data_IF_329946641070
#
_entry.id   IF_329946641070
#
_cell.length_a   1.000
_cell.length_b   1.000
_cell.length_c   1.000
_cell.angle_alpha   90.00
_cell.angle_beta   90.00
_cell.angle_gamma   90.00
#
_symmetry.space_group_name_H-M   'P 1'
#
loop_
_entity.id
_entity.type
_entity.pdbx_description
1 polymer ?
#
# COMPACT_ATOMS: atom_id res chain seq x y z
N UNK A 1 -16.33 -6.53 5.26
CA UNK A 1 -15.82 -7.92 4.38
C UNK A 1 -13.76 -7.60 4.33
N UNK A 2 -13.63 -6.42 3.16
CA UNK A 2 -12.45 -5.73 3.45
C UNK A 2 -12.22 -5.13 4.58
N UNK A 3 -11.28 -4.61 5.71
CA UNK A 3 -11.00 -3.83 6.85
C UNK A 3 -10.11 -2.63 6.38
N UNK A 4 -8.78 -3.17 5.58
CA UNK A 4 -8.07 -2.10 5.19
C UNK A 4 -7.34 -1.94 3.90
N UNK A 5 -7.04 -1.39 3.25
CA UNK A 5 -5.74 -1.48 2.49
C UNK A 5 -4.84 -0.94 3.07
N UNK A 6 -3.38 -1.52 2.74
CA UNK A 6 -1.99 -1.24 3.49
C UNK A 6 -1.38 -0.69 2.40
N UNK A 7 -0.84 0.21 2.68
CA UNK A 7 -0.02 0.77 1.99
C UNK A 7 1.94 0.47 1.93
N UNK A 8 2.54 0.37 1.20
CA UNK A 8 3.75 -0.57 0.95
C UNK A 8 4.81 0.04 0.43
N UNK A 9 6.21 0.13 0.52
CA UNK A 9 7.16 0.34 -0.62
C UNK A 9 7.39 -1.25 -0.82
N UNK A 10 8.32 -1.59 -1.66
CA UNK A 10 9.05 -3.08 -2.14
C UNK A 10 10.64 -3.19 -1.46
N UNK A 11 10.53 -1.94 -1.07
CA UNK A 11 12.39 -1.80 -0.72
C UNK A 11 13.17 -2.55 -1.68
N UNK A 12 12.98 -2.08 -3.02
CA UNK A 12 13.13 -2.78 -4.23
C UNK A 12 13.74 -1.89 -5.22
N UNK A 13 14.01 -2.27 -6.31
CA UNK A 13 14.13 -1.61 -7.46
C UNK A 13 12.88 -0.54 -7.80
N UNK A 14 12.93 -0.05 -9.23
CA UNK A 14 11.26 1.09 -9.46
C UNK A 14 11.12 0.05 -10.68
N UNK A 15 11.26 -1.15 -10.42
CA UNK A 15 10.38 -2.14 -11.21
C UNK A 15 10.05 -3.87 -10.02
N UNK A 16 9.12 -3.67 -10.40
CA UNK A 16 8.36 -5.50 -9.41
C UNK A 16 9.58 -6.75 -9.98
N UNK A 17 9.48 -6.94 -8.81
CA UNK A 17 10.18 -7.95 -9.01
C UNK A 17 9.13 -9.68 -9.01
N UNK A 18 9.73 -10.41 -9.50
CA UNK A 18 8.56 -12.16 -9.44
C UNK A 18 8.36 -12.31 -8.31
N UNK A 19 9.33 -12.12 -7.37
CA UNK A 19 8.96 -11.93 -5.43
C UNK A 19 7.52 -11.08 -5.17
N UNK A 20 8.01 -9.89 -5.79
CA UNK A 20 6.99 -8.80 -5.92
C UNK A 20 5.87 -8.75 -6.04
N UNK A 21 5.43 -9.25 -7.11
CA UNK A 21 4.03 -10.11 -7.49
C UNK A 21 3.55 -10.89 -6.73
N UNK A 22 4.42 -11.35 -6.38
CA UNK A 22 3.40 -12.73 -5.36
C UNK A 22 2.56 -12.24 -4.28
N UNK A 23 3.87 -10.97 -3.68
CA UNK A 23 3.06 -10.20 -2.33
C UNK A 23 2.66 -9.47 -2.32
N UNK A 24 2.22 -8.90 -3.34
CA UNK A 24 1.06 -7.22 -3.34
C UNK A 24 0.16 -7.76 -4.22
N UNK A 25 -0.64 -7.25 -3.77
CA UNK A 25 -2.47 -7.34 -5.14
C UNK A 25 -2.06 -6.76 -6.38
N UNK A 26 -1.36 -4.94 -6.03
CA UNK A 26 -0.93 -3.95 -7.15
C UNK A 26 0.75 -3.34 -6.86
N UNK A 27 1.33 -2.96 -7.91
CA UNK A 27 2.64 -2.74 -7.11
C UNK A 27 2.69 -1.30 -8.51
N UNK A 28 3.37 -0.15 -8.05
CA UNK A 28 3.71 0.60 -8.73
C UNK A 28 4.91 1.16 -8.96
N UNK A 29 5.47 0.80 -10.44
CA UNK A 29 6.84 1.32 -10.74
C UNK A 29 7.19 2.55 -10.76
N UNK A 30 8.64 3.29 -10.71
CA UNK A 30 9.12 4.36 -11.17
C UNK A 30 8.63 5.38 -12.00
N UNK A 31 7.91 4.92 -13.05
CA UNK A 31 7.30 5.56 -13.98
C UNK A 31 5.67 5.96 -13.66
N UNK A 32 4.96 5.47 -12.13
CA UNK A 32 3.65 5.38 -11.92
C UNK A 32 3.11 4.54 -12.60
N UNK A 33 3.51 3.52 -13.00
CA UNK A 33 2.45 2.18 -13.73
C UNK A 33 2.23 1.93 -12.77
N UNK A 34 0.95 1.17 -13.02
CA UNK A 34 0.06 0.25 -11.87
C UNK A 34 0.45 -1.22 -12.72
N UNK A 35 0.99 -2.36 -12.25
CA UNK A 35 1.15 -3.83 -12.64
C UNK A 35 0.10 -4.55 -11.62
N UNK A 36 -0.70 -5.71 -11.92
CA UNK A 36 -1.23 -6.49 -11.05
C UNK A 36 -0.54 -7.64 -10.68
N UNK A 37 -0.85 -8.01 -9.44
CA UNK A 37 0.41 -9.30 -9.01
C UNK A 37 -0.28 -10.40 -9.26
N UNK A 38 0.24 -11.68 -8.91
CA UNK A 38 -0.59 -12.86 -8.95
C UNK A 38 -1.80 -13.25 -8.41
N UNK A 39 -1.86 -12.20 -7.46
CA UNK A 39 -3.25 -12.98 -6.51
C UNK A 39 -3.94 -11.62 -6.56
N UNK A 40 -5.20 -11.60 -6.59
CA UNK A 40 -6.07 -10.86 -6.77
C UNK A 40 -7.03 -10.43 -5.44
N UNK A 41 -7.50 -9.45 -5.14
CA UNK A 41 -7.86 -8.84 -3.61
C UNK A 41 -8.85 -10.12 -2.72
N UNK A 42 -9.97 -10.52 -3.59
CA UNK A 42 -10.67 -11.41 -3.29
C UNK A 42 -10.09 -12.67 -2.72
N UNK A 43 -8.23 -13.23 -2.73
CA UNK A 43 -7.74 -14.18 -2.65
C UNK A 43 -7.72 -13.63 -0.56
N UNK A 44 -7.05 -13.03 -0.70
CA UNK A 44 -6.82 -12.51 0.74
C UNK A 44 -8.05 -12.47 1.67
N UNK A 45 -9.86 -12.58 1.25
CA UNK A 45 -10.43 -13.12 2.04
C UNK A 45 -10.14 -14.88 2.68
N UNK A 46 -10.08 -15.16 2.03
CA UNK A 46 -9.32 -16.78 2.87
C UNK A 46 -8.13 -17.05 2.74
N UNK A 47 -7.21 -16.91 3.62
CA UNK A 47 -5.46 -17.23 3.45
C UNK A 47 -4.94 -18.85 3.71
N UNK A 48 -6.16 -19.44 4.27
CA UNK A 48 -5.86 -20.72 4.90
C UNK A 48 -6.02 -22.10 3.60
N UNK A 49 -5.82 -21.37 2.73
CA UNK A 49 -5.57 -22.72 1.24
C UNK A 49 -3.91 -21.94 0.78
N UNK A 50 -3.59 -21.01 1.29
CA UNK A 50 -1.90 -20.78 0.83
C UNK A 50 -1.97 -19.67 -0.56
N UNK A 51 -3.22 -19.78 -1.24
CA UNK A 51 -2.89 -18.56 -2.41
C UNK A 51 -3.43 -17.40 -2.21
N UNK A 52 -2.44 -16.46 -1.20
CA UNK A 52 -3.20 -15.15 -1.29
C UNK A 52 -1.91 -13.99 -1.02
N UNK A 53 -1.73 -12.73 -1.17
CA UNK A 53 -0.75 -12.02 -1.26
C UNK A 53 -0.56 -11.66 0.19
N UNK A 54 1.21 -12.32 0.19
CA UNK A 54 1.32 -11.90 1.78
C UNK A 54 2.03 -10.65 1.66
N UNK A 55 1.60 -9.85 1.87
CA UNK A 55 1.85 -8.15 2.23
C UNK A 55 2.25 -8.14 3.95
N UNK A 56 1.32 -8.61 4.53
CA UNK A 56 1.54 -8.13 6.22
C UNK A 56 1.31 -8.79 7.09
N UNK A 57 2.05 -9.59 7.42
CA UNK A 57 2.39 -10.76 8.25
C UNK A 57 1.12 -10.21 9.26
N UNK A 58 0.12 -11.00 9.86
CA UNK A 58 -0.63 -10.92 10.90
C UNK A 58 -1.63 -9.95 10.79
N UNK A 59 -1.97 -9.65 9.28
CA UNK A 59 -2.83 -9.06 9.17
C UNK A 59 -3.06 -9.46 7.24
N UNK A 60 -2.96 -10.58 6.86
CA UNK A 60 -3.08 -10.64 5.26
C UNK A 60 -4.73 -10.89 5.35
N UNK A 61 -5.34 -11.39 6.13
CA UNK A 61 -6.40 -11.74 5.99
C UNK A 61 -7.23 -10.56 5.60
N UNK A 62 -8.35 -10.15 4.62
CA UNK A 62 -9.32 -8.98 4.62
C UNK A 62 -8.72 -7.56 4.19
N UNK A 63 -7.42 -7.97 4.09
CA UNK A 63 -6.47 -6.62 3.69
C UNK A 63 -6.12 -6.23 2.17
N UNK A 64 -6.10 -5.76 1.69
CA UNK A 64 -5.69 -5.07 0.00
C UNK A 64 -4.29 -4.94 0.47
N UNK A 65 -2.98 -5.30 -0.48
CA UNK A 65 -1.84 -5.00 -0.19
C UNK A 65 -1.50 -3.94 -1.61
N UNK A 66 -1.15 -2.90 -1.54
CA UNK A 66 -0.55 -1.90 -2.44
C UNK A 66 0.88 -1.63 -2.58
N UNK A 67 1.76 -1.49 -3.41
CA UNK A 67 3.23 -1.41 -3.07
C UNK A 67 3.94 -0.08 -3.87
N UNK A 68 4.37 0.70 -3.79
CA UNK A 68 5.35 1.41 -4.54
C UNK A 68 6.84 0.88 -4.69
N UNK A 69 7.06 0.58 -5.81
CA UNK A 69 8.39 0.49 -6.28
C UNK A 69 9.51 1.04 -6.08
N UNK A 70 10.63 1.29 -4.61
CA UNK A 70 10.96 1.82 -3.99
C UNK A 70 12.21 1.64 -2.94
N UNK A 71 12.81 2.42 -2.55
CA UNK A 71 13.86 2.44 -1.25
C UNK A 71 13.30 4.05 -0.72
N UNK A 72 13.36 3.70 0.61
CA UNK A 72 13.62 5.50 1.12
C UNK A 72 15.09 5.81 0.86
N UNK A 73 15.62 5.05 0.70
CA UNK A 73 17.31 5.81 0.16
C UNK A 73 17.71 6.53 -1.11
N UNK A 74 18.78 7.16 -1.66
CA UNK A 74 19.24 7.77 -2.45
C UNK A 74 19.03 7.08 -3.83
N UNK A 75 18.77 5.96 -4.09
CA UNK A 75 18.89 5.22 -5.84
C UNK A 75 17.65 5.02 -5.92
N UNK A 76 16.51 4.74 -4.71
CA UNK A 76 15.49 4.81 -5.35
C UNK A 76 14.58 4.97 -4.89
N UNK A 77 14.44 6.30 -4.55
CA UNK A 77 13.43 6.78 -3.47
C UNK A 77 12.36 6.73 -3.95
N UNK A 78 10.97 6.93 -3.05
CA UNK A 78 9.42 7.22 -3.35
C UNK A 78 9.74 8.52 -4.70
N UNK A 79 8.53 8.36 -5.31
CA UNK A 79 8.54 9.67 -6.67
C UNK A 79 6.95 9.99 -6.43
N UNK A 80 7.38 11.16 -6.57
CA UNK A 80 6.01 11.81 -6.58
C UNK A 80 4.76 10.89 -7.26
N UNK A 81 5.19 10.32 -8.71
CA UNK A 81 3.86 9.90 -9.55
C UNK A 81 3.81 8.94 -9.31
N UNK A 82 4.86 7.47 -8.47
CA UNK A 82 4.40 6.76 -7.91
C UNK A 82 3.25 7.09 -6.70
N UNK A 83 3.46 7.70 -5.86
CA UNK A 83 2.58 8.29 -5.03
C UNK A 83 1.26 8.50 -5.11
N UNK A 84 1.29 9.78 -5.99
CA UNK A 84 0.25 10.09 -6.83
C UNK A 84 -0.61 8.87 -7.60
N UNK A 85 0.00 7.84 -7.98
CA UNK A 85 -0.96 6.47 -8.65
C UNK A 85 -1.03 5.55 -7.61
N UNK A 86 -0.46 5.60 -6.21
CA UNK A 86 -1.10 4.62 -5.45
C UNK A 86 -1.98 5.03 -4.86
N UNK A 87 -2.22 6.63 -4.50
CA UNK A 87 -3.58 7.22 -4.15
C UNK A 87 -4.49 7.28 -4.52
N UNK A 88 -4.44 7.18 -5.99
CA UNK A 88 -5.55 7.41 -6.81
C UNK A 88 -6.31 5.89 -6.80
N UNK A 89 -5.32 4.81 -6.91
CA UNK A 89 -5.51 3.72 -6.99
C UNK A 89 -6.41 3.15 -5.37
N UNK A 90 -5.90 3.48 -4.52
CA UNK A 90 -6.22 3.28 -3.17
C UNK A 90 -7.73 3.91 -3.19
N UNK A 91 -8.06 4.33 -3.60
CA UNK A 91 -9.38 5.69 -3.77
C UNK A 91 -10.18 4.48 -4.59
N UNK A 92 -9.78 4.65 -5.67
CA UNK A 92 -10.39 3.59 -6.78
C UNK A 92 -11.17 2.20 -5.75
N UNK A 93 -9.87 1.47 -5.22
CA UNK A 93 -9.92 0.15 -4.52
C UNK A 93 -11.47 0.29 -3.22
N UNK A 94 -11.56 1.63 -2.62
CA UNK A 94 -11.81 1.68 -2.03
C UNK A 94 -13.51 2.00 -1.45
N UNK A 95 -13.68 2.18 -3.40
CA UNK A 95 -14.80 2.41 -3.83
C UNK A 95 -15.26 1.03 -4.51
N UNK A 96 -14.63 0.22 -4.91
CA UNK A 96 -14.73 -0.96 -5.89
C UNK A 96 -15.11 -1.80 -4.43
N UNK A 97 -14.36 -1.73 -2.67
CA UNK A 97 -14.17 -2.81 -2.24
C UNK A 97 -14.92 -2.60 -0.81
N UNK A 98 -15.58 -1.52 -0.97
CA UNK A 98 -15.95 -1.00 0.39
C UNK A 98 -15.19 -0.27 1.64
N UNK A 99 -14.14 0.02 1.09
CA UNK A 99 -13.40 0.41 2.40
C UNK A 99 -12.95 2.15 2.39
N UNK A 100 -13.27 2.27 3.34
CA UNK A 100 -13.45 4.01 3.69
C UNK A 100 -11.58 4.35 3.89
N UNK A 101 -11.33 5.51 3.24
CA UNK A 101 -10.20 6.41 2.92
C UNK A 101 -9.23 6.42 4.12
N UNK A 102 -10.21 6.47 5.26
CA UNK A 102 -9.37 6.60 6.35
C UNK A 102 -9.07 4.91 7.17
N UNK A 103 -9.26 4.39 6.61
CA UNK A 103 -9.01 3.05 6.66
C UNK A 103 -8.17 2.58 5.67
N UNK A 104 -7.51 3.34 4.80
CA UNK A 104 -6.01 2.99 4.23
C UNK A 104 -5.27 3.60 5.55
N UNK A 105 -3.98 2.48 5.97
CA UNK A 105 -2.85 2.66 6.44
C UNK A 105 -1.31 2.16 6.19
N UNK A 106 -0.55 2.71 6.06
CA UNK A 106 0.67 2.38 5.96
C UNK A 106 1.03 1.24 6.57
N UNK A 107 2.23 -0.10 6.16
CA UNK A 107 2.36 -0.89 6.98
C UNK A 107 2.75 -0.91 8.50
N UNK A 108 3.67 0.48 8.41
CA UNK A 108 4.85 0.79 9.50
C UNK A 108 3.11 1.07 10.44
N UNK A 109 2.22 2.04 10.13
CA UNK A 109 0.87 2.17 10.79
C UNK A 109 1.00 0.98 11.71
N UNK A 110 0.43 0.08 11.03
CA UNK A 110 -0.15 -1.94 10.97
C UNK A 110 0.44 -1.92 11.89
N UNK A 111 2.15 -2.21 11.61
CA UNK A 111 2.95 -3.07 12.66
C UNK A 111 2.91 -2.02 14.38
N UNK A 112 2.68 -0.48 13.87
CA UNK A 112 2.32 0.15 15.96
C UNK A 112 1.32 -0.65 16.26
N UNK A 113 -0.04 -0.45 15.70
CA UNK A 113 -1.32 -0.80 16.00
C UNK A 113 -1.49 -2.49 16.44
N UNK A 114 -0.12 -3.43 16.11
CA UNK A 114 -0.60 -4.79 15.89
C UNK A 114 0.96 -5.41 16.74
N UNK A 115 1.43 -5.12 17.34
CA UNK A 115 3.00 -5.00 18.14
C UNK A 115 3.16 -6.66 18.29
N UNK A 116 2.35 -7.67 18.38
CA UNK A 116 2.48 -8.80 18.71
C UNK A 116 2.04 -9.23 17.17
N UNK A 117 2.60 -8.82 16.25
CA UNK A 117 2.88 -9.80 15.03
C UNK A 117 3.93 -9.09 14.41
N UNK A 118 4.14 -9.85 12.91
CA UNK A 118 5.58 -10.22 12.44
C UNK A 118 5.28 -8.59 11.91
N UNK A 119 4.67 -7.59 12.16
CA UNK A 119 4.32 -6.56 11.06
C UNK A 119 4.80 -5.22 11.79
N UNK A 120 5.25 -5.63 13.15
CA UNK A 120 5.77 -4.71 14.14
C UNK A 120 7.24 -4.23 13.87
N UNK A 121 7.34 -3.07 14.05
CA UNK A 121 9.33 -2.53 13.43
C UNK A 121 9.12 -2.60 11.98
N UNK A 122 8.16 -2.74 11.12
CA UNK A 122 8.50 -2.34 9.71
C UNK A 122 8.14 -1.16 9.76
N UNK A 123 8.99 -0.19 8.48
CA UNK A 123 8.91 0.91 7.89
C UNK A 123 8.53 1.78 6.95
N UNK A 124 8.25 0.89 6.28
CA UNK A 124 6.75 1.20 5.22
C UNK A 124 5.72 1.23 5.52
N UNK A 125 4.92 3.03 5.13
CA UNK A 125 6.04 4.14 4.77
C UNK A 125 5.77 5.22 5.44
N UNK A 126 7.32 5.26 6.27
CA UNK A 126 7.61 6.23 7.07
C UNK A 126 8.21 7.58 6.06
N UNK A 127 9.22 7.68 5.29
CA UNK A 127 9.66 8.90 4.62
C UNK A 127 8.97 9.26 3.28
N UNK A 128 8.54 10.10 2.53
CA UNK A 128 8.16 10.90 1.32
C UNK A 128 9.48 12.04 0.97
N UNK A 129 10.66 11.69 0.80
CA UNK A 129 11.78 12.86 0.78
C UNK A 129 11.28 13.43 -0.52
N UNK A 130 10.25 13.76 -1.74
CA UNK A 130 10.00 14.84 -3.03
C UNK A 130 9.12 15.50 -1.93
N UNK A 131 7.92 14.84 -1.43
CA UNK A 131 7.55 15.84 -0.86
C UNK A 131 7.93 16.48 0.87
N UNK A 132 9.00 16.45 1.62
CA UNK A 132 9.54 16.77 2.55
C UNK A 132 8.85 16.27 4.24
N UNK A 133 8.20 14.95 3.90
CA UNK A 133 7.33 14.58 4.37
C UNK A 133 8.16 13.14 5.51
N UNK A 134 7.95 13.69 6.94
CA UNK A 134 8.97 12.22 7.56
C UNK A 134 8.43 11.79 8.41
N UNK A 135 8.26 10.50 9.08
CA UNK A 135 7.57 9.42 10.17
C UNK A 135 6.53 9.25 10.16
N UNK A 136 6.24 8.21 10.41
CA UNK A 136 5.12 7.48 10.38
C UNK A 136 3.64 7.72 10.05
N UNK A 137 3.52 8.90 11.04
CA UNK A 137 2.14 9.26 11.41
C UNK A 137 1.95 10.51 10.39
N UNK A 138 2.98 11.46 10.09
CA UNK A 138 3.18 12.72 9.23
C UNK A 138 3.04 11.80 7.74
N UNK A 139 3.39 10.39 7.83
CA UNK A 139 3.60 9.90 6.12
C UNK A 139 1.97 9.11 5.94
N UNK A 140 1.46 8.17 6.92
CA UNK A 140 0.03 8.06 7.10
C UNK A 140 -0.97 9.37 6.42
N UNK A 141 -1.06 10.23 7.24
CA UNK A 141 -1.68 11.10 7.10
C UNK A 141 -1.88 11.81 5.68
N UNK A 142 -0.44 12.07 5.52
CA UNK A 142 -0.04 12.55 3.75
C UNK A 142 -1.21 11.72 2.87
N UNK A 143 -0.62 10.77 3.29
CA UNK A 143 -1.48 9.39 2.11
C UNK A 143 -2.78 9.58 2.24
N UNK A 144 -3.42 9.25 3.21
CA UNK A 144 -5.01 9.16 3.76
C UNK A 144 -5.90 10.61 3.01
N UNK A 145 -4.81 12.18 3.12
CA UNK A 145 -5.20 12.93 2.43
C UNK A 145 -5.38 12.89 1.12
N UNK A 146 -4.47 12.44 0.53
CA UNK A 146 -4.11 12.52 -0.88
C UNK A 146 -5.37 11.10 -1.54
N UNK A 147 -5.55 10.69 -0.73
CA UNK A 147 -6.76 9.15 -0.76
C UNK A 147 -8.12 9.75 -0.73
N UNK A 148 -7.94 10.31 0.09
CA UNK A 148 -9.60 11.45 0.28
C UNK A 148 -9.57 11.96 -0.92
N UNK A 149 -8.84 13.42 -1.42
CA UNK A 149 -8.98 13.67 -2.62
C UNK A 149 -9.45 13.22 -3.91
N UNK A 150 -8.51 12.16 -3.73
CA UNK A 150 -9.15 11.61 -5.34
C UNK A 150 -10.72 10.54 -4.93
N UNK A 151 -10.70 10.03 -3.94
CA UNK A 151 -12.07 9.27 -3.95
C UNK A 151 -13.33 10.49 -3.45
N UNK A 152 -12.96 11.96 -3.22
CA UNK A 152 -14.41 12.60 -3.70
C UNK A 152 -14.67 12.67 -4.98
N UNK A 153 -13.65 12.42 -5.99
CA UNK A 153 -13.31 12.76 -7.64
C UNK A 153 -14.14 11.69 -8.11
N UNK A 154 -13.44 10.60 -7.33
CA UNK A 154 -14.23 9.30 -8.42
C UNK A 154 -15.59 9.20 -7.99
N UNK A 155 -16.52 10.06 -6.61
CA UNK A 155 -17.64 10.04 -6.59
C UNK A 155 -18.35 10.75 -7.58
N UNK A 156 -17.68 11.81 -7.97
CA UNK A 156 -18.60 13.11 -9.05
C UNK A 156 -18.25 13.00 -10.21
N UNK A 157 -17.43 11.27 -10.54
CA UNK A 157 -18.04 10.87 -11.93
C UNK A 157 -18.92 9.52 -11.93
#
# INVERSE_FOLDING_TARGET
MFRNIILHWTAGNYKPSKTDLEHYHYLIDGEGKVHTGKYEPLDNLNCTDGKYAAHCGGGNTGRIGIAICCRKNINTPPTQKQVEAMCNLAAQLCTVYGVKPSDCITHAEFGQQHPKTSSYGKIDINQLPYANVSGVKACGDYLRNKIQWYSKRWKET
#
